data_IF_359054996144
#
_entry.id   IF_359054996144
#
_cell.length_a   1.000
_cell.length_b   1.000
_cell.length_c   1.000
_cell.angle_alpha   90.00
_cell.angle_beta   90.00
_cell.angle_gamma   90.00
#
_symmetry.space_group_name_H-M   'P 1'
#
loop_
_entity.id
_entity.type
_entity.pdbx_description
1 polymer ?
#
# COMPACT_ATOMS: atom_id res chain seq x y z
N UNK A 1 56.71 30.83 17.45
CA UNK A 1 57.28 30.03 17.66
C UNK A 1 56.28 29.23 18.33
N UNK A 2 56.68 27.41 18.66
CA UNK A 2 56.01 26.50 18.53
C UNK A 2 54.20 26.08 18.19
N UNK A 3 54.43 25.03 17.57
CA UNK A 3 53.35 23.94 17.35
C UNK A 3 52.46 23.54 18.51
N UNK A 4 51.24 23.01 18.12
CA UNK A 4 50.97 21.59 19.03
C UNK A 4 49.55 21.46 18.40
N UNK A 5 49.24 20.42 17.44
CA UNK A 5 48.37 19.27 17.82
C UNK A 5 46.53 19.60 16.87
N UNK A 6 46.72 19.02 15.56
CA UNK A 6 45.65 18.33 15.17
C UNK A 6 44.76 17.34 16.47
N UNK A 7 43.19 17.85 16.42
CA UNK A 7 42.86 16.57 16.85
C UNK A 7 41.35 16.88 16.30
N UNK A 8 41.18 16.06 15.40
CA UNK A 8 39.78 15.29 14.17
C UNK A 8 39.39 14.79 15.67
N UNK A 9 37.90 15.30 16.65
CA UNK A 9 37.28 14.74 16.98
C UNK A 9 35.86 14.73 16.32
N UNK A 10 35.78 14.03 15.05
CA UNK A 10 34.20 13.41 14.19
C UNK A 10 33.47 13.36 15.41
N UNK A 11 32.52 13.97 15.79
CA UNK A 11 31.35 13.44 15.97
C UNK A 11 30.22 12.32 15.45
N UNK A 12 30.95 11.55 15.91
CA UNK A 12 30.19 9.96 15.23
C UNK A 12 28.97 10.35 15.44
N UNK A 13 28.41 11.21 14.43
CA UNK A 13 26.72 10.70 14.96
C UNK A 13 26.35 9.15 14.72
N UNK A 14 26.12 8.46 15.92
CA UNK A 14 25.57 7.51 16.14
C UNK A 14 24.04 8.00 15.77
N UNK A 15 23.68 7.14 14.56
CA UNK A 15 22.11 7.10 14.11
C UNK A 15 21.77 5.82 14.95
N UNK A 16 21.43 5.96 16.34
CA UNK A 16 20.55 4.94 16.55
C UNK A 16 19.65 4.77 15.33
N UNK A 17 19.53 3.90 14.63
CA UNK A 17 18.91 3.66 12.96
C UNK A 17 18.55 2.58 14.48
N UNK A 18 16.92 2.35 13.89
CA UNK A 18 16.41 1.59 14.92
C UNK A 18 16.05 0.31 13.90
N UNK A 19 16.72 0.03 12.96
CA UNK A 19 16.70 -1.23 11.78
C UNK A 19 16.12 -2.35 12.13
N UNK A 20 14.75 -2.34 12.64
CA UNK A 20 13.83 -3.35 12.78
C UNK A 20 13.23 -3.50 11.28
N UNK A 21 14.38 -3.43 10.34
CA UNK A 21 13.54 -3.74 8.86
C UNK A 21 14.56 -4.95 7.77
N UNK A 22 13.73 -5.81 7.69
CA UNK A 22 14.41 -7.29 7.10
C UNK A 22 14.72 -6.83 5.98
N UNK A 23 15.92 -6.85 5.26
CA UNK A 23 16.64 -6.39 4.24
C UNK A 23 16.68 -7.24 2.75
N UNK A 24 14.89 -7.28 3.25
CA UNK A 24 14.32 -8.49 1.57
C UNK A 24 13.46 -8.04 1.63
N UNK A 25 12.21 -7.15 2.12
CA UNK A 25 10.98 -6.53 1.50
C UNK A 25 11.39 -5.73 0.50
N UNK A 26 10.45 -6.29 -0.68
CA UNK A 26 10.31 -5.85 -1.82
C UNK A 26 8.71 -4.80 -2.15
N UNK A 27 8.07 -4.69 -1.08
CA UNK A 27 6.76 -4.27 -1.40
C UNK A 27 6.52 -2.34 -1.35
N UNK A 28 6.15 -2.60 -2.48
CA UNK A 28 5.83 -1.13 -3.80
C UNK A 28 4.67 -0.55 -4.13
N UNK A 29 4.82 0.05 -4.84
CA UNK A 29 3.48 0.97 -5.12
C UNK A 29 3.67 0.85 -6.59
N UNK A 30 2.63 0.11 -7.58
CA UNK A 30 2.91 -0.05 -9.16
C UNK A 30 1.57 0.97 -9.63
N UNK A 31 1.69 2.32 -9.94
CA UNK A 31 0.97 3.21 -10.46
C UNK A 31 0.77 2.55 -12.14
N UNK A 32 -0.27 3.19 -12.28
CA UNK A 32 -0.66 3.06 -13.94
C UNK A 32 -0.56 1.74 -14.60
N UNK A 33 -0.11 0.64 -14.82
CA UNK A 33 -0.03 -0.20 -14.87
C UNK A 33 -1.39 -0.93 -15.23
N UNK A 34 -1.95 -1.00 -14.35
CA UNK A 34 -3.43 -1.85 -13.83
C UNK A 34 -4.80 -0.77 -14.30
N UNK A 35 -5.53 -1.12 -14.91
CA UNK A 35 -6.54 -0.77 -15.62
C UNK A 35 -8.16 -1.25 -15.01
N UNK A 36 -8.60 -0.76 -14.48
CA UNK A 36 -10.16 -1.43 -14.31
C UNK A 36 -12.02 -1.19 -15.26
N UNK A 37 -12.49 -1.88 -15.71
CA UNK A 37 -13.30 -1.09 -15.89
C UNK A 37 -14.76 -0.97 -15.29
N UNK A 38 -15.13 -0.01 -15.16
CA UNK A 38 -16.43 0.58 -13.87
C UNK A 38 -17.47 0.57 -15.03
N UNK A 39 -18.71 -0.06 -14.82
CA UNK A 39 -19.71 0.52 -15.11
C UNK A 39 -20.89 0.81 -13.45
N UNK A 40 -21.36 1.86 -13.92
CA UNK A 40 -22.91 2.41 -13.22
C UNK A 40 -24.04 2.36 -14.30
N UNK A 41 -25.22 1.82 -13.36
CA UNK A 41 -26.12 1.70 -14.13
C UNK A 41 -27.06 2.64 -13.44
N UNK A 42 -28.10 3.75 -13.37
CA UNK A 42 -29.26 4.09 -12.90
C UNK A 42 -30.28 3.51 -12.86
N UNK A 43 -31.65 3.96 -12.41
CA UNK A 43 -32.64 3.22 -12.17
C UNK A 43 -33.65 2.87 -13.03
N UNK A 44 -33.02 3.76 -14.19
CA UNK A 44 -34.12 3.75 -15.50
C UNK A 44 -33.34 3.09 -16.72
N UNK A 45 -31.71 1.94 -16.06
CA UNK A 45 -30.95 1.30 -17.06
C UNK A 45 -30.29 1.81 -17.30
N UNK A 46 -30.37 3.25 -17.75
CA UNK A 46 -29.08 3.85 -18.81
C UNK A 46 -27.74 3.32 -17.70
N UNK A 47 -26.88 3.32 -18.62
CA UNK A 47 -25.44 3.30 -18.48
C UNK A 47 -24.04 4.62 -18.44
N UNK A 48 -23.40 4.63 -17.51
CA UNK A 48 -22.09 5.24 -17.52
C UNK A 48 -21.06 4.11 -17.40
N UNK A 49 -19.97 4.06 -18.19
CA UNK A 49 -18.74 3.29 -18.71
C UNK A 49 -17.62 4.08 -18.39
N UNK A 50 -16.32 3.69 -17.88
CA UNK A 50 -14.84 3.90 -17.84
C UNK A 50 -14.27 3.45 -17.51
N UNK A 51 -12.72 3.33 -18.10
CA UNK A 51 -11.27 2.62 -17.77
C UNK A 51 -11.02 3.40 -17.10
N UNK A 52 -10.51 3.05 -15.77
CA UNK A 52 -9.88 3.91 -14.43
C UNK A 52 -8.28 3.35 -14.45
N UNK A 53 -7.14 3.52 -14.28
CA UNK A 53 -5.78 3.71 -13.91
C UNK A 53 -5.88 3.74 -12.84
N UNK A 54 -5.36 2.23 -11.50
CA UNK A 54 -5.28 2.27 -10.54
C UNK A 54 -4.26 2.15 -9.85
N UNK A 55 -3.48 2.17 -8.90
CA UNK A 55 -1.95 2.29 -8.07
C UNK A 55 -2.58 0.82 -6.90
N UNK A 56 -1.56 -0.43 -7.02
CA UNK A 56 -1.79 -1.54 -6.99
C UNK A 56 -0.66 -1.18 -5.86
N UNK A 57 -0.52 -2.17 -4.54
CA UNK A 57 0.08 -2.82 -4.25
C UNK A 57 1.03 -4.05 -4.35
N UNK A 58 2.16 -4.20 -4.28
CA UNK A 58 2.43 -5.91 -5.16
C UNK A 58 4.18 -5.83 -4.36
N UNK A 59 4.38 -6.67 -4.11
CA UNK A 59 6.05 -7.13 -4.01
C UNK A 59 6.28 -8.36 -2.75
N UNK A 60 7.27 -8.79 -2.09
CA UNK A 60 7.20 -9.52 -1.31
C UNK A 60 7.76 -9.08 0.38
N UNK A 61 6.94 -9.92 0.89
CA UNK A 61 7.18 -9.22 2.57
C UNK A 61 7.37 -10.40 3.50
N UNK A 62 8.26 -10.32 4.34
CA UNK A 62 8.65 -11.45 5.40
C UNK A 62 7.19 -11.98 6.17
N UNK A 63 7.88 -13.53 6.38
CA UNK A 63 7.20 -13.93 6.55
C UNK A 63 7.95 -15.06 7.97
N UNK A 64 7.69 -15.24 9.20
CA UNK A 64 8.03 -16.39 9.71
C UNK A 64 6.92 -17.50 10.45
N UNK A 65 7.80 -18.69 10.48
CA UNK A 65 6.80 -19.81 11.42
C UNK A 65 7.67 -20.65 12.28
N UNK A 66 7.63 -20.98 13.20
CA UNK A 66 8.34 -21.32 14.49
C UNK A 66 7.05 -22.83 15.00
N UNK A 67 7.78 -23.75 15.36
CA UNK A 67 7.27 -25.22 15.73
C UNK A 67 7.52 -24.82 17.16
N UNK A 68 6.32 -25.38 17.95
CA UNK A 68 6.05 -25.42 19.46
C UNK A 68 5.62 -26.58 19.84
N UNK A 69 6.09 -27.05 20.86
CA UNK A 69 5.92 -28.24 21.65
C UNK A 69 4.56 -28.47 22.69
N UNK A 70 4.05 -27.38 22.58
CA UNK A 70 2.69 -27.04 23.12
C UNK A 70 1.16 -26.37 22.52
N UNK A 71 0.17 -26.90 22.36
CA UNK A 71 -0.93 -26.45 21.97
C UNK A 71 -1.02 -25.10 21.66
N UNK A 72 -1.01 -24.25 20.19
CA UNK A 72 -0.90 -24.71 19.07
C UNK A 72 0.78 -24.85 18.84
N UNK A 73 0.57 -26.11 17.88
CA UNK A 73 2.43 -26.39 17.41
C UNK A 73 2.92 -26.02 16.84
N UNK A 74 2.34 -24.92 15.99
CA UNK A 74 2.82 -23.85 15.21
C UNK A 74 2.34 -22.29 15.53
N UNK A 75 3.23 -21.84 15.90
CA UNK A 75 3.26 -19.84 15.56
C UNK A 75 3.87 -19.54 14.47
N UNK A 76 3.02 -18.66 13.57
CA UNK A 76 3.17 -18.23 12.36
C UNK A 76 2.67 -16.45 12.70
N UNK A 77 3.72 -16.02 12.11
CA UNK A 77 3.62 -14.20 11.68
C UNK A 77 3.66 -14.26 9.86
N UNK A 78 2.90 -13.99 9.77
CA UNK A 78 2.49 -13.72 7.90
C UNK A 78 2.45 -12.20 8.15
N UNK A 79 3.09 -11.14 7.10
CA UNK A 79 3.05 -9.78 6.25
C UNK A 79 2.70 -9.74 5.35
N UNK A 80 2.11 -8.71 4.79
CA UNK A 80 1.03 -8.90 3.61
C UNK A 80 1.44 -7.30 3.28
N UNK A 81 1.56 -7.29 1.78
CA UNK A 81 2.01 -6.08 0.61
C UNK A 81 0.84 -5.66 1.07
N UNK A 82 0.41 -4.48 1.14
CA UNK A 82 -0.93 -3.67 1.61
C UNK A 82 -0.95 -2.28 1.24
N UNK A 83 -2.10 -1.16 0.62
CA UNK A 83 -2.25 0.14 1.03
C UNK A 83 -1.64 0.71 2.56
N UNK A 84 -0.99 1.36 3.02
CA UNK A 84 -1.07 1.88 4.13
C UNK A 84 -1.30 3.27 3.87
N UNK A 85 -1.55 3.84 2.99
CA UNK A 85 -1.79 5.22 3.34
C UNK A 85 -2.91 5.13 1.48
N UNK A 86 -3.92 5.83 1.45
CA UNK A 86 -4.94 6.06 0.02
C UNK A 86 -5.94 6.92 0.70
N UNK A 87 -5.99 8.01 -0.80
CA UNK A 87 -6.82 8.99 -0.66
C UNK A 87 -7.85 9.18 -1.21
N UNK A 88 -9.19 9.33 -1.15
CA UNK A 88 -10.26 9.89 -2.12
C UNK A 88 -10.07 10.63 -2.93
N UNK A 89 -10.60 9.76 -4.41
CA UNK A 89 -10.43 10.44 -5.37
C UNK A 89 -11.59 10.01 -6.34
N UNK A 90 -11.99 11.10 -7.01
CA UNK A 90 -13.05 11.44 -8.07
C UNK A 90 -12.61 10.97 -9.34
N UNK A 91 -13.56 10.72 -9.70
CA UNK A 91 -13.06 10.10 -11.32
C UNK A 91 -14.25 10.11 -12.15
N UNK A 92 -14.31 10.66 -13.29
CA UNK A 92 -15.58 10.76 -14.16
C UNK A 92 -15.69 10.22 -15.33
N UNK A 93 -17.08 9.25 -15.40
CA UNK A 93 -16.91 8.30 -16.34
C UNK A 93 -17.45 8.87 -17.72
N UNK A 94 -16.43 8.92 -18.61
CA UNK A 94 -16.99 9.77 -19.94
C UNK A 94 -17.55 8.92 -20.90
N UNK A 95 -17.98 7.84 -20.95
CA UNK A 95 -18.56 7.31 -22.23
C UNK A 95 -20.29 6.72 -21.45
N UNK A 96 -21.17 7.65 -21.16
CA UNK A 96 -22.22 7.46 -20.63
C UNK A 96 -23.74 7.55 -21.80
N UNK A 97 -24.86 6.95 -21.62
CA UNK A 97 -26.11 7.23 -22.36
C UNK A 97 -26.21 8.45 -22.12
N UNK A 98 -26.79 8.55 -23.27
CA UNK A 98 -27.82 10.55 -23.59
C UNK A 98 -28.24 10.68 -22.32
N UNK A 99 -29.37 9.41 -21.73
CA UNK A 99 -30.43 9.88 -20.89
C UNK A 99 -29.80 9.83 -19.37
N UNK A 100 -28.98 9.33 -19.04
CA UNK A 100 -28.53 9.20 -18.02
C UNK A 100 -28.21 10.21 -16.85
N UNK A 101 -28.61 9.45 -15.46
CA UNK A 101 -28.49 10.78 -14.67
C UNK A 101 -27.29 11.41 -14.41
N UNK A 102 -27.07 12.31 -13.97
CA UNK A 102 -25.19 12.97 -13.62
C UNK A 102 -24.82 11.97 -12.29
N UNK A 103 -25.41 11.85 -11.49
CA UNK A 103 -25.33 10.90 -10.24
C UNK A 103 -24.44 9.85 -10.63
N UNK A 104 -24.29 8.85 -12.05
CA UNK A 104 -23.98 7.84 -12.44
C UNK A 104 -22.42 8.79 -13.66
N UNK A 105 -22.35 9.17 -13.17
CA UNK A 105 -21.21 9.86 -14.45
C UNK A 105 -19.65 10.04 -13.43
N UNK A 106 -20.10 9.78 -11.82
CA UNK A 106 -18.82 9.90 -10.77
C UNK A 106 -18.72 8.67 -10.44
N UNK A 107 -17.58 8.52 -10.19
CA UNK A 107 -17.13 7.57 -9.16
C UNK A 107 -16.34 7.52 -8.00
N UNK A 108 -16.75 7.66 -6.92
CA UNK A 108 -15.38 7.83 -5.89
C UNK A 108 -14.82 6.76 -5.23
N UNK A 109 -13.45 6.84 -5.36
CA UNK A 109 -12.45 5.55 -4.65
C UNK A 109 -11.26 5.90 -3.77
N UNK A 110 -10.57 5.32 -3.31
CA UNK A 110 -9.93 5.01 -2.31
C UNK A 110 -8.44 4.66 -3.34
N UNK A 111 -7.84 6.14 -3.45
CA UNK A 111 -6.23 5.59 -4.45
C UNK A 111 -5.08 5.30 -3.64
N UNK A 112 -4.25 4.38 -3.83
CA UNK A 112 -3.24 4.22 -3.26
C UNK A 112 -1.80 4.97 -2.77
N UNK A 113 -1.62 5.67 -1.99
CA UNK A 113 -0.24 6.62 -2.23
C UNK A 113 0.76 5.72 -1.78
N UNK A 114 0.69 5.07 -0.68
CA UNK A 114 2.10 4.47 -0.36
C UNK A 114 1.52 2.66 -0.13
N UNK A 115 2.17 1.80 -0.36
CA UNK A 115 2.49 0.37 0.27
C UNK A 115 3.71 0.43 1.55
N UNK A 116 3.00 -0.77 1.63
CA UNK A 116 4.08 -1.41 3.17
C UNK A 116 3.67 -3.03 3.48
N UNK A 117 4.43 -3.62 4.00
CA UNK A 117 4.21 -4.67 5.23
C UNK A 117 3.74 -4.55 6.27
N UNK A 118 2.57 -5.18 6.08
CA UNK A 118 1.42 -5.47 7.93
C UNK A 118 0.97 -6.85 8.33
N UNK A 119 1.92 -6.69 9.19
CA UNK A 119 1.05 -8.15 9.80
C UNK A 119 -0.34 -8.28 10.27
N UNK A 120 -0.74 -9.37 9.38
CA UNK A 120 -2.00 -9.57 10.06
C UNK A 120 -2.08 -10.50 10.88
N UNK A 121 -2.63 -10.28 12.28
CA UNK A 121 -2.92 -11.02 13.36
C UNK A 121 -4.06 -12.70 13.18
N UNK A 122 -3.98 -13.48 13.70
CA UNK A 122 -5.66 -14.30 13.70
C UNK A 122 -6.56 -13.87 14.29
N UNK A 123 -7.83 -13.48 13.68
CA UNK A 123 -9.00 -13.28 14.09
C UNK A 123 -8.60 -13.71 16.20
N UNK A 124 -8.65 -13.05 16.53
CA UNK A 124 -9.29 -13.41 18.21
C UNK A 124 -10.84 -13.45 18.52
N UNK A 125 -11.28 -14.55 18.71
CA UNK A 125 -12.64 -15.49 19.22
C UNK A 125 -12.52 -14.78 19.88
#
# INVERSE_FOLDING_TARGET
MFQAFQFLFIFFIFQNGNSSGDERETCALFKGNHTITVTKTDENGHKCNGIIAIAVCGGMCSSSEKGTHFFPHKENENSFCVPIETTPIRHELINCDKEALPTIRWIEYNETKQCGCKSIDPPTN
#
